data_IF_667547678261
#
_entry.id   IF_667547678261
#
_cell.length_a   1.000
_cell.length_b   1.000
_cell.length_c   1.000
_cell.angle_alpha   90.00
_cell.angle_beta   90.00
_cell.angle_gamma   90.00
#
_symmetry.space_group_name_H-M   'P 1'
#
loop_
_entity.id
_entity.type
_entity.pdbx_description
1 polymer ?
#
# COMPACT_ATOMS: atom_id res chain seq x y z
N UNK A 1 -14.87 -6.18 -33.53
CA UNK A 1 -14.69 -6.51 -31.93
C UNK A 1 -14.22 -5.89 -31.04
N UNK A 2 -15.67 -4.91 -30.42
CA UNK A 2 -15.35 -3.93 -29.15
C UNK A 2 -14.85 -4.79 -27.86
N UNK A 3 -13.12 -4.86 -27.72
CA UNK A 3 -12.50 -5.33 -26.12
C UNK A 3 -13.44 -4.06 -25.11
N UNK A 4 -14.58 -3.85 -24.94
CA UNK A 4 -15.26 -3.17 -23.67
C UNK A 4 -14.43 -4.21 -22.09
N UNK A 5 -13.44 -3.90 -22.02
CA UNK A 5 -12.89 -3.88 -20.67
C UNK A 5 -13.88 -3.53 -19.51
N UNK A 6 -14.09 -3.81 -18.22
CA UNK A 6 -14.53 -3.15 -17.04
C UNK A 6 -13.98 -1.85 -16.76
N UNK A 7 -15.12 -0.63 -17.32
CA UNK A 7 -14.83 0.51 -17.27
C UNK A 7 -15.21 1.15 -15.84
N UNK A 8 -13.98 1.23 -14.95
CA UNK A 8 -14.04 1.93 -13.73
C UNK A 8 -14.41 3.22 -13.87
N UNK A 9 -15.92 3.49 -13.24
CA UNK A 9 -16.39 4.75 -13.48
C UNK A 9 -16.02 5.57 -11.89
N UNK A 10 -15.80 5.30 -10.96
CA UNK A 10 -15.04 6.39 -9.86
C UNK A 10 -14.06 5.31 -9.17
N UNK A 11 -13.62 6.00 -8.33
CA UNK A 11 -12.73 5.24 -7.29
C UNK A 11 -12.76 6.11 -6.01
N UNK A 12 -13.17 5.83 -4.83
CA UNK A 12 -13.09 6.25 -3.58
C UNK A 12 -11.85 5.92 -2.81
N UNK A 13 -11.05 7.00 -2.28
CA UNK A 13 -9.52 6.75 -1.91
C UNK A 13 -10.19 7.43 -0.58
N UNK A 14 -9.77 6.73 1.08
CA UNK A 14 -9.51 6.98 2.23
C UNK A 14 -8.38 7.06 2.76
N UNK A 15 -7.57 8.21 3.40
CA UNK A 15 -6.80 8.39 4.04
C UNK A 15 -6.96 8.60 5.32
N UNK A 16 -6.12 7.63 6.22
CA UNK A 16 -6.13 7.37 7.36
C UNK A 16 -4.81 7.79 8.08
N UNK A 17 -4.59 9.30 9.05
CA UNK A 17 -3.14 8.90 9.63
C UNK A 17 -3.39 10.05 11.33
N UNK A 18 -2.34 9.04 12.17
CA UNK A 18 -2.08 10.10 12.99
C UNK A 18 -0.99 10.80 12.91
N UNK A 19 -1.88 12.26 13.62
CA UNK A 19 -1.11 13.75 12.81
C UNK A 19 -0.08 13.93 13.96
N UNK A 20 -0.61 14.25 15.15
CA UNK A 20 -0.66 15.02 16.14
C UNK A 20 -0.81 14.16 17.77
N UNK A 21 -1.11 12.53 17.23
CA UNK A 21 -1.19 11.88 18.71
C UNK A 21 0.16 11.76 19.33
N UNK A 22 0.32 11.69 20.58
CA UNK A 22 1.32 11.40 21.48
C UNK A 22 0.78 9.81 21.62
N UNK A 23 2.22 8.73 21.71
CA UNK A 23 2.56 7.32 22.03
C UNK A 23 1.38 6.96 23.41
N UNK A 24 1.15 7.94 24.47
CA UNK A 24 -0.05 7.62 25.18
C UNK A 24 -1.40 7.81 25.26
N UNK A 25 -1.39 8.27 23.88
CA UNK A 25 -2.75 8.37 23.75
C UNK A 25 -3.50 7.25 22.98
N UNK A 26 -2.49 6.45 22.58
CA UNK A 26 -2.65 5.10 22.04
C UNK A 26 -3.43 4.13 22.65
N UNK A 27 -4.12 2.84 22.78
CA UNK A 27 -4.91 2.03 23.35
C UNK A 27 -3.21 0.99 23.17
N UNK A 28 -3.64 0.38 24.88
CA UNK A 28 -2.24 -0.26 25.47
C UNK A 28 -1.58 -1.49 24.05
N UNK A 29 -2.61 -1.86 23.54
CA UNK A 29 -2.36 -3.23 23.12
C UNK A 29 -1.67 -2.62 21.67
N UNK A 30 -1.76 -1.40 21.35
CA UNK A 30 -1.24 -1.15 20.11
C UNK A 30 -0.31 0.01 19.95
N UNK A 31 0.28 0.21 21.57
CA UNK A 31 0.55 0.90 21.80
C UNK A 31 2.13 1.61 21.34
N UNK A 32 2.54 0.52 21.29
CA UNK A 32 3.96 -0.18 20.69
C UNK A 32 4.24 -0.32 19.37
N UNK A 33 3.10 -0.10 18.76
CA UNK A 33 3.17 -0.30 17.12
C UNK A 33 2.57 0.87 16.70
N UNK A 34 2.05 1.72 17.43
CA UNK A 34 0.81 3.09 16.55
C UNK A 34 2.01 3.93 16.75
N UNK A 35 2.26 4.88 16.00
CA UNK A 35 3.16 6.18 15.95
C UNK A 35 2.30 7.20 15.54
N UNK A 36 2.88 8.71 15.32
CA UNK A 36 2.44 9.93 14.97
C UNK A 36 3.28 10.49 13.54
N UNK A 37 3.02 11.45 12.96
CA UNK A 37 3.23 12.45 12.31
C UNK A 37 4.80 13.20 13.50
N UNK A 38 3.95 13.68 14.54
CA UNK A 38 4.34 14.62 15.53
C UNK A 38 5.54 13.33 16.59
N UNK A 39 5.34 12.49 16.54
CA UNK A 39 6.65 11.52 17.44
C UNK A 39 7.09 10.95 16.62
N UNK A 40 7.24 10.89 15.15
CA UNK A 40 8.62 10.21 14.33
C UNK A 40 9.34 12.01 13.96
N UNK A 41 8.63 12.92 13.68
CA UNK A 41 9.29 14.18 13.57
C UNK A 41 9.60 14.99 15.00
N UNK A 42 9.46 14.57 15.88
CA UNK A 42 9.41 15.05 17.40
C UNK A 42 8.92 16.92 17.10
N UNK A 43 7.70 17.17 16.19
CA UNK A 43 7.28 18.78 16.14
C UNK A 43 5.93 18.17 15.81
N UNK A 44 4.97 19.30 16.20
CA UNK A 44 3.34 19.25 15.78
C UNK A 44 3.30 19.62 13.96
N UNK A 45 2.03 19.07 13.45
CA UNK A 45 2.44 19.21 12.25
C UNK A 45 0.94 19.75 11.95
N UNK A 46 1.03 20.78 10.95
CA UNK A 46 -0.31 21.78 10.99
C UNK A 46 -1.16 20.87 9.93
N UNK A 47 -2.42 20.22 10.20
CA UNK A 47 -3.59 19.47 9.57
C UNK A 47 -3.96 19.98 8.23
N UNK A 48 -3.96 21.27 8.20
CA UNK A 48 -4.63 21.97 7.14
C UNK A 48 -3.56 21.75 5.99
N UNK A 49 -2.22 22.21 6.19
CA UNK A 49 -1.20 22.08 5.49
C UNK A 49 -1.11 20.50 4.91
N UNK A 50 -0.81 19.88 5.66
CA UNK A 50 -0.87 18.29 5.79
C UNK A 50 -1.94 17.81 4.20
N UNK A 51 -3.76 17.63 4.37
CA UNK A 51 -4.13 17.76 3.87
C UNK A 51 -4.02 18.29 2.51
N UNK A 52 -3.66 19.74 2.07
CA UNK A 52 -3.69 20.38 1.05
C UNK A 52 -2.40 19.54 0.19
N UNK A 53 -1.39 19.06 1.12
CA UNK A 53 -0.45 18.78 -0.14
C UNK A 53 -0.87 17.13 -0.35
N UNK A 54 -1.43 16.22 0.42
CA UNK A 54 -1.90 15.22 0.12
C UNK A 54 -2.93 14.98 -0.84
N UNK A 55 -3.39 16.49 -1.20
CA UNK A 55 -4.81 16.71 -2.08
C UNK A 55 -4.16 17.02 -2.98
N UNK A 56 -3.24 17.79 -3.06
CA UNK A 56 -2.25 18.00 -4.44
C UNK A 56 -1.65 16.56 -5.03
N UNK A 57 -0.76 15.94 -4.13
CA UNK A 57 -0.53 14.80 -4.54
C UNK A 57 -1.22 13.74 -5.01
N UNK A 58 -2.69 13.66 -4.92
CA UNK A 58 -3.53 12.40 -5.18
C UNK A 58 -4.06 13.34 -6.68
N UNK A 59 -3.81 14.75 -6.78
CA UNK A 59 -4.16 15.16 -7.88
C UNK A 59 -3.56 14.59 -9.33
N UNK A 60 -2.03 15.16 -8.68
CA UNK A 60 -1.17 14.47 -9.87
C UNK A 60 -1.42 13.08 -10.48
N UNK A 61 -1.21 12.35 -9.29
CA UNK A 61 -1.46 10.84 -9.68
C UNK A 61 -2.98 10.72 -10.82
N UNK A 62 -3.74 10.81 -10.06
CA UNK A 62 -5.64 10.79 -10.78
C UNK A 62 -5.17 11.41 -12.30
N UNK A 63 -4.00 12.65 -12.33
CA UNK A 63 -3.84 13.08 -13.81
C UNK A 63 -3.16 11.96 -14.20
N UNK A 64 -2.12 11.51 -13.87
CA UNK A 64 -1.39 10.19 -14.61
C UNK A 64 -2.36 9.22 -15.00
N UNK A 65 -2.74 9.19 -14.25
CA UNK A 65 -3.86 7.48 -14.20
C UNK A 65 -5.04 8.06 -15.43
N UNK A 66 -5.65 9.12 -15.61
CA UNK A 66 -6.18 9.17 -16.78
C UNK A 66 -5.62 9.63 -17.61
N UNK A 67 -4.14 10.00 -17.65
CA UNK A 67 -3.45 10.59 -18.79
C UNK A 67 -3.00 8.87 -19.04
N UNK A 68 -3.08 8.26 -18.64
CA UNK A 68 -2.70 6.52 -19.10
C UNK A 68 -0.91 6.10 -19.11
N UNK A 69 -0.51 7.04 -18.24
CA UNK A 69 0.90 7.24 -17.47
C UNK A 69 1.32 6.68 -16.61
N UNK A 70 0.40 5.33 -15.88
CA UNK A 70 0.69 4.79 -14.57
C UNK A 70 2.10 4.22 -14.09
N UNK A 71 2.87 4.24 -15.06
CA UNK A 71 4.52 4.14 -14.95
C UNK A 71 5.20 5.41 -14.51
N UNK A 72 4.78 6.62 -14.50
CA UNK A 72 5.62 7.44 -13.59
C UNK A 72 5.46 7.57 -12.02
N UNK A 73 4.24 6.71 -11.64
CA UNK A 73 4.61 7.01 -10.52
C UNK A 73 4.87 4.95 -9.50
N UNK A 74 4.39 4.13 -10.66
CA UNK A 74 4.82 2.83 -9.92
C UNK A 74 6.27 2.85 -9.57
N UNK A 75 7.31 3.59 -10.49
CA UNK A 75 8.78 3.06 -10.34
C UNK A 75 8.61 3.74 -8.48
N UNK A 76 8.53 5.25 -7.94
CA UNK A 76 8.10 5.68 -7.12
C UNK A 76 7.68 4.95 -5.86
N UNK A 77 6.37 4.11 -5.81
CA UNK A 77 5.41 3.51 -5.28
C UNK A 77 6.59 2.75 -4.94
N UNK A 78 7.22 1.54 -5.64
CA UNK A 78 7.84 0.64 -5.53
C UNK A 78 8.84 1.10 -4.77
N UNK A 79 9.59 1.58 -5.20
CA UNK A 79 10.87 2.76 -4.02
C UNK A 79 10.39 2.87 -2.49
N UNK A 80 9.17 3.55 -2.63
CA UNK A 80 8.88 3.51 -0.86
C UNK A 80 8.38 1.95 -0.55
N UNK A 81 7.75 1.09 -1.01
CA UNK A 81 7.00 0.13 -0.30
C UNK A 81 8.21 -0.09 0.28
N UNK A 82 7.43 -0.37 1.78
CA UNK A 82 8.25 -1.22 2.65
C UNK A 82 7.93 -2.85 2.64
N UNK A 83 7.36 -3.11 2.06
CA UNK A 83 7.21 -4.47 1.77
C UNK A 83 7.90 -5.22 1.02
N UNK A 84 8.44 -4.67 0.00
CA UNK A 84 9.52 -5.43 -1.42
C UNK A 84 10.38 -5.73 -0.77
N UNK A 85 10.92 -6.90 -0.85
CA UNK A 85 12.21 -7.51 -0.54
C UNK A 85 11.80 -8.32 0.75
N UNK A 86 10.73 -8.15 1.12
CA UNK A 86 10.13 -8.75 2.72
C UNK A 86 9.78 -10.22 2.42
N UNK A 87 10.04 -11.15 3.45
CA UNK A 87 9.17 -12.49 3.51
C UNK A 87 7.89 -12.08 4.42
N UNK A 88 6.87 -12.54 3.09
CA UNK A 88 5.23 -12.25 3.28
C UNK A 88 4.62 -13.30 3.53
N UNK A 89 3.62 -13.30 4.63
CA UNK A 89 2.37 -14.11 4.43
C UNK A 89 0.86 -13.41 4.13
N UNK A 90 0.44 -13.69 2.98
CA UNK A 90 -0.85 -13.14 2.14
C UNK A 90 -1.69 -14.06 2.70
N UNK A 91 -3.13 -13.42 3.16
CA UNK A 91 -4.07 -14.15 3.31
C UNK A 91 -5.21 -14.14 2.20
N UNK A 92 -5.40 -14.59 1.57
CA UNK A 92 -6.00 -14.18 -0.29
C UNK A 92 -7.73 -14.69 0.26
N UNK A 93 -8.61 -14.87 -0.67
CA UNK A 93 -10.13 -14.63 -0.09
C UNK A 93 -10.30 -16.28 -0.60
N UNK A 94 -11.00 -16.88 0.66
CA UNK A 94 -11.23 -18.44 0.55
C UNK A 94 -10.25 -19.48 1.10
N UNK A 95 -9.90 -18.46 2.28
CA UNK A 95 -8.76 -18.93 3.40
C UNK A 95 -7.80 -19.59 3.02
N UNK A 96 -6.72 -19.02 1.67
CA UNK A 96 -6.15 -19.68 0.97
C UNK A 96 -5.17 -18.73 1.49
N UNK A 97 -3.86 -18.94 2.35
CA UNK A 97 -2.35 -18.45 2.78
C UNK A 97 -1.06 -18.39 1.72
N UNK A 98 -0.56 -17.77 1.05
CA UNK A 98 0.63 -18.10 0.68
C UNK A 98 1.64 -17.34 1.49
N UNK A 99 2.88 -17.88 1.33
CA UNK A 99 4.17 -17.37 2.14
C UNK A 99 5.40 -17.49 0.33
N UNK A 100 5.88 -16.11 0.72
CA UNK A 100 6.64 -16.68 0.32
C UNK A 100 7.93 -14.64 0.52
N UNK A 101 8.74 -14.54 -0.67
CA UNK A 101 9.10 -12.92 -0.74
C UNK A 101 8.54 -12.19 -1.74
N UNK A 102 7.97 -10.80 -1.29
CA UNK A 102 7.14 -10.07 -2.15
C UNK A 102 8.83 -9.28 -3.18
N UNK A 103 8.35 -9.84 -4.19
CA UNK A 103 9.36 -9.68 -5.49
C UNK A 103 9.30 -7.61 -5.98
N UNK A 104 7.70 -7.81 -5.85
CA UNK A 104 7.92 -6.70 -7.22
C UNK A 104 6.47 -6.18 -7.06
N UNK A 105 6.16 -4.98 -8.36
CA UNK A 105 4.80 -4.42 -8.10
C UNK A 105 4.91 -4.66 -9.56
N UNK A 106 3.52 -5.29 -10.13
CA UNK A 106 3.24 -5.86 -11.44
C UNK A 106 2.69 -4.10 -12.19
N UNK A 107 2.41 -3.89 -13.46
CA UNK A 107 2.06 -2.56 -14.13
C UNK A 107 0.56 -2.65 -13.88
N UNK A 108 0.00 -3.37 -13.35
CA UNK A 108 -1.12 -3.13 -12.80
C UNK A 108 -1.56 -3.13 -11.45
N UNK A 109 -0.27 -2.61 -10.48
CA UNK A 109 -0.51 -2.64 -9.54
C UNK A 109 -0.72 -3.81 -8.26
N UNK A 110 -0.36 -4.72 -8.75
CA UNK A 110 -0.28 -6.17 -8.23
C UNK A 110 0.74 -6.74 -7.56
N UNK A 111 0.73 -6.92 -6.39
CA UNK A 111 2.17 -7.48 -5.62
C UNK A 111 2.35 -9.14 -6.12
N UNK A 112 3.56 -8.78 -6.75
CA UNK A 112 4.25 -10.09 -7.39
C UNK A 112 4.87 -10.57 -5.94
N UNK A 113 4.36 -11.57 -5.74
CA UNK A 113 5.10 -12.64 -5.07
C UNK A 113 5.63 -14.11 -5.28
N UNK A 114 6.99 -14.27 -5.00
CA UNK A 114 7.62 -15.90 -5.27
C UNK A 114 7.27 -16.45 -4.45
N UNK A 115 6.44 -17.41 -4.07
CA UNK A 115 6.05 -18.18 -3.42
C UNK A 115 7.11 -19.48 -2.81
N UNK A 116 7.19 -19.98 -1.48
CA UNK A 116 7.77 -21.17 -1.23
C UNK A 116 7.23 -22.18 -2.05
N UNK A 117 8.18 -23.11 -1.66
CA UNK A 117 7.69 -24.54 -2.24
C UNK A 117 6.74 -25.49 -1.65
N UNK A 118 6.21 -24.97 -0.53
CA UNK A 118 5.62 -25.23 0.68
C UNK A 118 3.71 -24.10 0.75
N UNK A 119 4.12 -23.26 -0.51
CA UNK A 119 2.59 -22.44 -1.01
C UNK A 119 2.63 -22.57 -2.71
N UNK A 120 3.23 -24.01 -3.00
CA UNK A 120 3.46 -24.26 -4.53
C UNK A 120 4.36 -23.69 -5.12
N UNK A 121 5.03 -22.92 -4.79
CA UNK A 121 6.30 -22.37 -5.57
C UNK A 121 5.70 -21.44 -6.74
N UNK A 122 6.94 -21.12 -7.43
CA UNK A 122 6.55 -20.30 -8.64
C UNK A 122 6.44 -18.69 -8.14
N UNK A 123 5.77 -17.90 -8.98
CA UNK A 123 4.89 -16.59 -8.69
C UNK A 123 3.49 -16.30 -9.09
N UNK A 124 3.25 -15.37 -8.25
CA UNK A 124 1.77 -15.36 -7.99
C UNK A 124 1.39 -13.69 -8.09
N UNK A 125 0.84 -13.39 -8.79
CA UNK A 125 0.04 -11.73 -8.54
C UNK A 125 -1.04 -11.69 -7.64
N UNK A 126 -0.79 -10.90 -6.75
CA UNK A 126 -1.68 -11.03 -5.91
C UNK A 126 -2.53 -9.34 -6.16
N UNK A 127 -3.93 -9.26 -6.25
CA UNK A 127 -4.54 -8.02 -6.18
C UNK A 127 -5.32 -7.88 -5.52
N UNK A 128 -5.59 -8.39 -4.39
CA UNK A 128 -6.34 -8.06 -2.82
C UNK A 128 -6.37 -9.59 -2.10
N UNK A 129 -5.69 -9.05 -0.81
CA UNK A 129 -5.44 -9.87 0.24
C UNK A 129 -4.59 -9.31 1.33
N UNK A 130 -4.91 -9.81 2.63
CA UNK A 130 -4.33 -9.02 3.70
C UNK A 130 -3.02 -9.67 3.89
N UNK A 131 -1.41 -8.24 4.10
CA UNK A 131 -0.07 -9.04 3.80
C UNK A 131 0.68 -8.62 4.97
N UNK A 132 0.92 -9.66 5.56
CA UNK A 132 1.95 -9.61 6.96
C UNK A 132 3.43 -9.82 6.33
N UNK A 133 4.13 -9.16 7.02
CA UNK A 133 5.51 -9.51 7.24
C UNK A 133 5.54 -10.51 8.28
N UNK A 134 6.44 -11.66 7.44
CA UNK A 134 7.32 -12.69 8.09
C UNK A 134 8.40 -11.78 9.23
N UNK A 135 8.62 -12.38 10.44
CA UNK A 135 10.09 -11.87 11.05
C UNK A 135 11.19 -13.02 10.63
#
# INVERSE_FOLDING_TARGET
>A
SSLSGPTTTFVIVGVGLNVNSHRADFPEDIRDLATSIAEETGRPCDRAQLMAAILWELEQYAEALLTRRPNLFLGEYARLCTTLGRRVRVSLSGDRLLEGLADSIAPDGSLRVTCDPSSGGGMVEVRAGDVVHLR
#
